data_IF_131726438235
#
_entry.id   IF_131726438235
#
_cell.length_a   1.000
_cell.length_b   1.000
_cell.length_c   1.000
_cell.angle_alpha   90.00
_cell.angle_beta   90.00
_cell.angle_gamma   90.00
#
_symmetry.space_group_name_H-M   'P 1'
#
loop_
_entity.id
_entity.type
_entity.pdbx_description
1 polymer ?
#
# COMPACT_ATOMS: atom_id res chain seq x y z
N UNK A 1 -3.01 14.80 32.78
CA UNK A 1 -1.89 13.88 32.74
C UNK A 1 -2.53 13.69 31.42
N UNK A 2 -1.99 14.07 30.26
CA UNK A 2 -1.87 14.59 28.61
C UNK A 2 -3.03 12.82 27.73
N UNK A 3 -4.60 13.77 27.92
CA UNK A 3 -5.08 12.60 27.19
C UNK A 3 -4.74 11.61 26.32
N UNK A 4 -4.79 10.47 25.67
CA UNK A 4 -4.72 9.96 25.24
C UNK A 4 -4.37 10.14 23.54
N UNK A 5 -3.38 10.00 22.85
CA UNK A 5 -2.88 10.32 21.79
C UNK A 5 -4.09 10.25 20.47
N UNK A 6 -4.74 9.26 20.90
CA UNK A 6 -6.19 8.94 19.86
C UNK A 6 -6.82 10.18 20.20
N UNK A 7 -7.85 9.85 21.52
CA UNK A 7 -8.81 10.62 21.90
C UNK A 7 -8.27 12.38 21.57
N UNK A 8 -7.52 12.67 21.92
CA UNK A 8 -7.34 13.91 21.81
C UNK A 8 -7.15 14.81 20.45
N UNK A 9 -6.61 13.51 19.16
CA UNK A 9 -6.52 13.76 18.26
C UNK A 9 -7.90 13.83 17.06
N UNK A 10 -9.15 13.42 18.05
CA UNK A 10 -10.29 12.81 17.41
C UNK A 10 -10.90 14.18 18.30
N UNK A 11 -10.92 14.11 19.42
CA UNK A 11 -11.90 15.81 20.35
C UNK A 11 -11.17 17.10 19.38
N UNK A 12 -10.06 17.05 18.79
CA UNK A 12 -9.71 18.25 17.72
C UNK A 12 -10.27 17.94 16.46
N UNK A 13 -10.12 17.18 16.09
CA UNK A 13 -10.73 16.49 14.58
C UNK A 13 -11.56 15.72 14.61
N UNK A 14 -13.01 15.91 14.85
CA UNK A 14 -14.12 14.93 14.89
C UNK A 14 -14.71 14.07 13.82
N UNK A 15 -14.37 14.90 12.77
CA UNK A 15 -14.23 14.24 11.18
C UNK A 15 -13.51 13.96 10.55
N UNK A 16 -12.73 12.34 11.02
CA UNK A 16 -11.28 11.92 11.14
C UNK A 16 -11.78 10.52 10.10
N UNK A 17 -10.72 9.97 9.70
CA UNK A 17 -9.99 8.68 9.17
C UNK A 17 -9.29 8.78 10.34
N UNK A 18 -9.65 6.92 11.26
CA UNK A 18 -8.88 6.07 12.04
C UNK A 18 -7.76 5.06 11.42
N UNK A 19 -7.14 5.11 11.33
CA UNK A 19 -6.21 3.63 10.91
C UNK A 19 -5.52 2.89 12.19
N UNK A 20 -5.91 1.65 11.75
CA UNK A 20 -5.29 0.64 13.10
C UNK A 20 -4.87 -0.41 12.13
N UNK A 21 -3.37 -0.17 11.94
CA UNK A 21 -2.73 -1.12 11.62
C UNK A 21 -2.53 -2.55 12.08
N UNK A 22 -2.28 -3.34 11.64
CA UNK A 22 -1.84 -4.83 11.88
C UNK A 22 -2.89 -5.05 13.56
N UNK A 23 -3.92 -4.98 13.51
CA UNK A 23 -4.49 -5.27 15.04
C UNK A 23 -4.37 -6.14 15.08
N UNK A 24 -4.08 -7.70 14.90
CA UNK A 24 -3.67 -8.67 15.15
C UNK A 24 -2.68 -9.00 16.12
N UNK A 25 -1.70 -7.95 16.28
CA UNK A 25 -0.32 -7.33 16.75
C UNK A 25 -1.00 -6.94 18.36
N UNK A 26 -2.58 -6.31 18.08
CA UNK A 26 -2.54 -5.72 19.27
C UNK A 26 -2.88 -6.10 20.26
N UNK A 27 -2.47 -5.63 21.63
CA UNK A 27 -3.17 -6.87 23.09
C UNK A 27 -4.76 -6.48 22.91
N UNK A 28 -5.50 -7.31 23.77
CA UNK A 28 -6.52 -7.95 23.65
C UNK A 28 -7.34 -6.57 24.24
N UNK A 29 -6.45 -6.13 25.59
CA UNK A 29 -6.90 -4.85 26.22
C UNK A 29 -7.22 -3.47 24.87
N UNK A 30 -6.10 -3.37 24.42
CA UNK A 30 -6.19 -1.94 23.29
C UNK A 30 -7.44 -2.51 22.55
N UNK A 31 -7.89 -3.75 22.05
CA UNK A 31 -9.09 -3.79 21.12
C UNK A 31 -10.00 -3.97 22.01
N UNK A 32 -10.39 -4.12 23.51
CA UNK A 32 -11.40 -4.19 24.30
C UNK A 32 -11.98 -2.38 24.34
N UNK A 33 -10.74 -2.03 24.47
CA UNK A 33 -11.27 0.01 24.54
C UNK A 33 -11.62 0.10 22.96
N UNK A 34 -11.71 -0.24 22.05
CA UNK A 34 -12.52 -0.27 20.95
C UNK A 34 -13.75 -0.63 20.32
N UNK A 35 -13.87 -1.72 21.46
CA UNK A 35 -15.12 -1.92 21.31
C UNK A 35 -16.37 -1.25 21.84
N UNK A 36 -16.17 -0.25 22.70
CA UNK A 36 -16.71 0.82 23.38
C UNK A 36 -17.11 1.82 22.32
N UNK A 37 -15.92 2.01 21.28
CA UNK A 37 -16.11 2.78 20.03
C UNK A 37 -17.14 2.23 19.21
N UNK A 38 -16.86 1.27 18.36
CA UNK A 38 -18.17 0.02 17.62
C UNK A 38 -19.48 0.33 18.59
N UNK A 39 -19.83 -0.11 19.96
CA UNK A 39 -21.06 0.00 20.15
C UNK A 39 -21.75 1.13 20.28
N UNK A 40 -20.71 2.17 21.07
CA UNK A 40 -21.68 3.49 21.79
C UNK A 40 -21.29 4.63 20.79
N UNK A 41 -19.97 4.93 19.99
CA UNK A 41 -19.91 5.31 19.29
C UNK A 41 -18.59 6.49 19.93
N UNK A 42 -18.49 6.12 21.15
CA UNK A 42 -17.68 7.18 22.05
C UNK A 42 -16.25 6.17 23.18
N UNK A 43 -15.50 6.81 23.57
CA UNK A 43 -14.29 6.40 24.13
C UNK A 43 -14.08 7.31 25.27
N UNK A 44 -14.15 6.98 26.43
CA UNK A 44 -13.83 7.70 27.24
C UNK A 44 -12.01 7.39 27.74
N UNK A 45 -11.68 8.90 27.54
CA UNK A 45 -9.73 8.80 27.77
C UNK A 45 -9.42 8.63 29.41
N UNK A 46 -8.23 8.84 29.59
CA UNK A 46 -7.72 8.26 31.28
C UNK A 46 -7.98 9.74 31.68
N UNK A 47 -8.51 10.41 31.34
CA UNK A 47 -9.25 11.48 32.56
C UNK A 47 -10.62 11.74 32.77
N UNK A 48 -10.97 10.45 32.48
CA UNK A 48 -12.67 10.15 32.22
C UNK A 48 -13.80 10.63 30.96
N UNK A 49 -12.72 11.94 30.44
CA UNK A 49 -13.39 12.56 29.56
C UNK A 49 -14.14 11.68 28.21
N UNK A 50 -15.50 12.00 27.60
CA UNK A 50 -16.33 10.83 26.82
C UNK A 50 -15.52 11.71 25.46
N UNK A 51 -14.95 11.16 24.47
CA UNK A 51 -14.99 11.36 23.16
C UNK A 51 -15.93 11.27 22.38
N UNK A 52 -16.31 11.82 21.53
CA UNK A 52 -17.38 11.24 20.37
C UNK A 52 -16.33 11.32 19.36
N UNK A 53 -16.75 9.57 18.59
CA UNK A 53 -16.33 8.67 17.23
C UNK A 53 -17.71 9.00 16.32
N UNK A 54 -18.82 9.25 16.26
CA UNK A 54 -19.73 9.38 15.64
C UNK A 54 -19.60 9.46 13.90
N UNK A 55 -18.86 10.43 13.85
CA UNK A 55 -18.54 11.34 12.86
C UNK A 55 -16.75 10.65 12.24
N UNK A 56 -16.51 9.40 12.64
CA UNK A 56 -15.05 9.18 12.72
C UNK A 56 -15.20 7.48 11.72
N UNK A 57 -14.57 7.53 10.73
CA UNK A 57 -14.54 6.59 9.98
C UNK A 57 -13.09 5.47 10.55
N UNK A 58 -13.45 4.49 10.84
CA UNK A 58 -11.93 3.46 11.46
C UNK A 58 -11.81 2.72 10.42
N UNK A 59 -10.74 2.19 9.73
CA UNK A 59 -9.70 1.00 8.97
C UNK A 59 -9.24 0.28 10.25
N UNK A 60 -9.41 -0.38 10.00
CA UNK A 60 -8.44 -1.88 10.71
C UNK A 60 -8.08 -2.97 9.67
N UNK A 61 -6.67 -3.06 9.60
CA UNK A 61 -5.83 -3.70 8.74
C UNK A 61 -5.73 -4.88 9.75
N UNK A 62 -5.59 -5.90 8.89
CA UNK A 62 -4.85 -7.27 9.47
C UNK A 62 -4.75 -8.28 8.61
N UNK A 63 -3.27 -8.85 8.78
CA UNK A 63 -3.07 -9.75 7.87
C UNK A 63 -3.20 -11.33 8.18
N UNK A 64 -4.19 -11.62 8.99
CA UNK A 64 -4.64 -12.79 9.63
C UNK A 64 -5.64 -13.04 7.74
N UNK A 65 -5.68 -14.46 8.07
CA UNK A 65 -5.92 -15.33 6.93
C UNK A 65 -5.52 -15.13 5.66
N UNK A 66 -4.27 -14.45 5.49
CA UNK A 66 -3.39 -14.47 4.25
C UNK A 66 -3.55 -15.34 3.61
N UNK A 67 -2.81 -16.71 4.22
CA UNK A 67 -2.52 -17.99 3.48
C UNK A 67 -3.91 -18.70 2.70
N UNK A 68 -4.75 -18.60 3.33
CA UNK A 68 -6.00 -18.89 3.14
C UNK A 68 -6.50 -18.25 1.76
N UNK A 69 -6.39 -17.25 2.27
CA UNK A 69 -6.78 -15.83 0.78
C UNK A 69 -5.99 -16.26 -0.62
N UNK A 70 -4.57 -16.26 0.33
CA UNK A 70 -3.77 -16.70 -1.31
C UNK A 70 -4.30 -18.18 -2.11
N UNK A 71 -4.48 -18.94 -1.60
CA UNK A 71 -4.92 -20.16 -1.55
C UNK A 71 -6.63 -20.57 -2.57
N UNK A 72 -7.36 -19.61 -1.88
CA UNK A 72 -8.77 -19.26 -2.85
C UNK A 72 -8.85 -18.54 -3.82
N UNK A 73 -7.77 -17.94 -4.18
CA UNK A 73 -7.02 -17.04 -5.53
C UNK A 73 -6.23 -18.24 -6.00
N UNK A 74 -5.36 -18.43 -6.36
CA UNK A 74 -4.83 -19.62 -6.82
C UNK A 74 -5.40 -20.21 -8.18
N UNK A 75 -6.80 -20.62 -8.07
CA UNK A 75 -7.64 -20.66 -9.31
C UNK A 75 -7.87 -19.68 -10.61
N UNK A 76 -7.72 -19.56 -11.30
CA UNK A 76 -8.11 -18.64 -13.15
C UNK A 76 -9.23 -17.55 -12.55
N UNK A 77 -10.44 -17.84 -12.03
CA UNK A 77 -11.45 -17.72 -11.59
C UNK A 77 -11.52 -17.13 -10.59
N UNK A 78 -11.30 -15.99 -9.87
CA UNK A 78 -11.36 -15.11 -8.67
C UNK A 78 -12.79 -15.53 -7.90
N UNK A 79 -12.73 -16.24 -6.89
CA UNK A 79 -13.75 -16.15 -5.44
C UNK A 79 -15.00 -15.18 -5.63
N UNK A 80 -15.79 -15.19 -5.35
CA UNK A 80 -16.92 -13.54 -4.96
C UNK A 80 -16.26 -13.45 -3.66
N UNK A 81 -16.06 -11.94 -3.61
CA UNK A 81 -16.06 -11.40 -2.11
C UNK A 81 -16.61 -12.01 -0.98
N UNK A 82 -18.08 -12.06 -1.18
CA UNK A 82 -18.86 -12.68 -0.08
C UNK A 82 -18.48 -14.17 0.63
N UNK A 83 -18.08 -15.12 -0.54
CA UNK A 83 -17.66 -16.54 -0.57
C UNK A 83 -16.10 -16.81 0.20
N UNK A 84 -15.24 -15.46 -0.34
CA UNK A 84 -13.90 -15.36 0.20
C UNK A 84 -14.14 -14.97 2.05
N UNK A 85 -15.23 -13.75 2.08
CA UNK A 85 -15.46 -13.55 3.25
C UNK A 85 -15.85 -14.70 4.48
N UNK A 86 -16.58 -15.34 3.65
CA UNK A 86 -17.33 -16.69 4.55
C UNK A 86 -16.48 -17.79 5.05
N UNK A 87 -15.20 -18.08 4.38
CA UNK A 87 -14.42 -18.75 3.84
C UNK A 87 -13.01 -18.32 5.45
N UNK A 88 -13.18 -17.26 5.28
CA UNK A 88 -11.79 -16.62 6.56
C UNK A 88 -12.54 -16.34 7.33
N UNK A 89 -13.94 -16.29 7.51
CA UNK A 89 -14.69 -15.91 8.80
C UNK A 89 -14.42 -16.41 10.09
N UNK A 90 -14.21 -18.07 10.14
CA UNK A 90 -13.31 -18.81 10.94
C UNK A 90 -12.11 -18.58 11.68
N UNK A 91 -11.34 -18.18 10.80
CA UNK A 91 -10.07 -17.90 11.19
C UNK A 91 -10.10 -16.63 11.86
N UNK A 92 -10.43 -15.33 11.44
CA UNK A 92 -10.67 -14.34 12.24
C UNK A 92 -11.64 -14.28 13.23
N UNK A 93 -12.65 -15.01 13.65
CA UNK A 93 -13.75 -15.67 14.71
C UNK A 93 -12.54 -15.94 16.14
N UNK A 94 -11.51 -17.06 15.64
CA UNK A 94 -10.74 -17.34 16.80
C UNK A 94 -9.62 -16.17 17.10
N UNK A 95 -9.53 -15.06 16.53
CA UNK A 95 -8.53 -14.08 17.03
C UNK A 95 -9.57 -12.46 17.49
N UNK A 96 -10.68 -12.69 16.86
CA UNK A 96 -11.66 -11.64 17.23
C UNK A 96 -13.27 -11.83 17.78
N UNK A 97 -12.95 -11.23 18.77
CA UNK A 97 -14.69 -11.78 19.50
C UNK A 97 -15.65 -11.36 18.16
N UNK A 98 -16.64 -12.68 18.43
CA UNK A 98 -17.91 -12.64 17.23
C UNK A 98 -18.50 -11.16 17.32
N UNK A 99 -18.58 -10.81 18.14
CA UNK A 99 -19.23 -9.47 19.02
C UNK A 99 -19.08 -8.11 18.40
N UNK A 100 -17.35 -8.61 17.86
CA UNK A 100 -16.95 -7.15 17.12
C UNK A 100 -16.92 -7.37 15.49
N UNK A 101 -16.60 -8.36 15.09
CA UNK A 101 -17.24 -8.59 13.77
C UNK A 101 -18.56 -8.78 13.41
N UNK A 102 -19.13 -8.80 14.22
CA UNK A 102 -20.59 -8.47 13.69
C UNK A 102 -20.98 -7.57 13.50
N UNK A 103 -20.27 -6.14 13.72
CA UNK A 103 -19.71 -4.43 13.90
C UNK A 103 -18.88 -4.29 13.10
N UNK A 104 -18.51 -4.75 12.23
CA UNK A 104 -17.64 -4.68 11.01
C UNK A 104 -18.16 -5.01 9.58
N UNK A 105 -17.60 -4.22 8.67
CA UNK A 105 -17.46 -4.93 7.23
C UNK A 105 -16.35 -5.35 6.97
N UNK A 106 -16.34 -6.59 6.66
CA UNK A 106 -15.25 -7.46 6.36
C UNK A 106 -14.67 -6.98 4.85
N UNK A 107 -13.79 -6.48 4.18
CA UNK A 107 -12.97 -6.60 3.07
C UNK A 107 -11.92 -7.36 2.89
N UNK A 108 -12.03 -8.22 2.12
CA UNK A 108 -10.99 -8.78 1.65
C UNK A 108 -10.26 -8.61 -0.02
N UNK A 109 -8.58 -8.60 0.56
CA UNK A 109 -7.78 -8.46 -0.14
C UNK A 109 -7.45 -9.41 -1.42
N UNK A 110 -7.62 -9.44 -2.27
CA UNK A 110 -7.40 -10.06 -3.46
C UNK A 110 -5.51 -10.17 -3.35
N UNK A 111 -5.05 -10.99 -3.91
CA UNK A 111 -3.56 -10.99 -4.44
C UNK A 111 -3.90 -9.88 -5.71
N UNK A 112 -2.48 -9.31 -5.83
CA UNK A 112 -2.44 -8.34 -7.29
C UNK A 112 -2.15 -9.19 -8.05
N UNK A 113 -3.04 -9.53 -9.21
CA UNK A 113 -2.54 -9.80 -10.70
C UNK A 113 -1.71 -8.79 -11.38
N UNK A 114 -1.05 -9.73 -12.28
CA UNK A 114 -0.23 -8.84 -13.35
C UNK A 114 -0.50 -8.00 -14.02
N UNK A 115 -1.65 -7.49 -14.66
CA UNK A 115 -2.53 -6.32 -15.34
C UNK A 115 -2.38 -5.46 -13.76
N UNK A 116 -2.30 -5.42 -12.62
CA UNK A 116 -2.51 -4.30 -11.24
C UNK A 116 -1.25 -4.14 -11.12
N UNK A 117 -0.62 -4.77 -11.15
CA UNK A 117 1.12 -4.60 -10.96
C UNK A 117 1.81 -3.69 -12.10
N UNK A 118 1.26 -4.43 -13.32
CA UNK A 118 1.68 -3.05 -14.22
C UNK A 118 1.14 -1.96 -13.90
N UNK A 119 -0.55 -1.58 -13.43
CA UNK A 119 -0.61 -0.62 -13.49
C UNK A 119 -0.24 0.31 -12.05
N UNK A 120 0.05 -0.39 -11.10
CA UNK A 120 1.27 0.07 -10.06
C UNK A 120 2.58 0.58 -10.50
N UNK A 121 3.06 0.10 -11.21
CA UNK A 121 4.41 0.48 -11.64
C UNK A 121 4.58 1.20 -12.49
N UNK A 122 3.70 1.93 -13.66
CA UNK A 122 3.11 2.63 -14.22
C UNK A 122 2.94 4.03 -13.76
N UNK A 123 1.69 3.93 -12.96
CA UNK A 123 2.04 4.86 -11.84
C UNK A 123 2.70 5.30 -10.81
N UNK A 124 4.15 4.43 -10.80
CA UNK A 124 4.90 5.00 -10.02
C UNK A 124 6.02 5.31 -10.47
N UNK A 125 6.48 4.88 -11.96
CA UNK A 125 7.41 5.46 -12.84
C UNK A 125 6.88 7.09 -13.43
N UNK A 126 5.15 7.09 -13.73
CA UNK A 126 5.26 8.36 -13.99
C UNK A 126 5.57 9.53 -12.54
N UNK A 127 5.20 9.14 -11.25
CA UNK A 127 5.89 10.02 -10.07
C UNK A 127 7.36 10.29 -10.47
N UNK A 128 8.30 9.39 -11.08
CA UNK A 128 9.39 9.40 -11.18
C UNK A 128 9.61 10.41 -12.30
N UNK A 129 8.96 10.40 -13.17
CA UNK A 129 8.87 11.55 -14.48
C UNK A 129 8.63 12.52 -14.14
N UNK A 130 7.55 13.03 -13.74
CA UNK A 130 6.95 13.97 -13.30
C UNK A 130 7.88 14.63 -12.03
N UNK A 131 8.23 14.19 -11.22
CA UNK A 131 9.86 14.53 -10.46
C UNK A 131 10.89 14.91 -11.24
N UNK A 132 11.91 14.61 -12.30
CA UNK A 132 12.56 14.92 -13.01
C UNK A 132 12.14 15.63 -13.77
N UNK A 133 11.17 16.23 -14.28
CA UNK A 133 10.73 17.58 -15.21
C UNK A 133 10.69 18.02 -14.24
N UNK A 134 10.03 18.01 -13.41
CA UNK A 134 10.06 19.48 -12.41
C UNK A 134 11.72 19.82 -11.73
N UNK A 135 12.30 19.01 -11.37
CA UNK A 135 13.37 19.34 -10.76
C UNK A 135 14.80 19.89 -11.83
N UNK A 136 14.52 19.43 -12.61
CA UNK A 136 16.06 18.78 -13.82
C UNK A 136 15.55 19.47 -15.21
N UNK A 137 14.28 19.69 -15.59
CA UNK A 137 13.59 19.80 -16.60
C UNK A 137 14.16 18.81 -18.09
N UNK A 138 14.33 17.47 -17.36
CA UNK A 138 14.48 16.75 -18.04
C UNK A 138 12.91 15.89 -18.15
N UNK A 139 12.68 15.20 -19.38
CA UNK A 139 11.79 14.86 -20.24
C UNK A 139 11.87 12.95 -20.08
N UNK A 140 11.41 12.48 -18.85
CA UNK A 140 12.05 11.06 -18.71
C UNK A 140 10.63 10.02 -18.82
N UNK A 141 11.20 9.23 -19.99
CA UNK A 141 10.06 8.61 -20.59
C UNK A 141 10.18 7.41 -20.41
N UNK A 142 9.47 6.34 -19.59
CA UNK A 142 9.78 4.87 -19.73
C UNK A 142 8.78 4.04 -21.12
N UNK A 143 9.79 2.91 -21.59
CA UNK A 143 9.08 2.40 -22.56
C UNK A 143 7.68 0.95 -21.98
N UNK A 144 6.58 0.76 -22.38
CA UNK A 144 5.75 -0.70 -21.68
C UNK A 144 6.77 -1.84 -21.36
N UNK A 145 8.03 -1.94 -22.08
CA UNK A 145 8.77 -2.50 -21.76
C UNK A 145 9.79 -2.89 -20.26
N UNK A 146 9.96 -2.12 -19.85
CA UNK A 146 9.89 -1.47 -18.73
C UNK A 146 9.14 -1.86 -17.41
N UNK A 147 7.88 -1.64 -17.61
CA UNK A 147 6.75 -1.74 -16.79
C UNK A 147 6.10 -3.19 -16.83
N UNK A 148 6.25 -3.83 -18.19
CA UNK A 148 6.04 -5.32 -18.44
C UNK A 148 7.20 -6.25 -17.40
N UNK A 149 8.56 -5.70 -17.46
CA UNK A 149 10.02 -6.02 -16.65
C UNK A 149 9.93 -5.82 -15.38
N UNK A 150 9.26 -4.96 -14.82
CA UNK A 150 9.28 -4.55 -13.43
C UNK A 150 7.98 -5.54 -12.74
N UNK A 151 6.63 -5.40 -13.27
CA UNK A 151 6.24 -6.20 -13.38
C UNK A 151 6.39 -8.13 -13.32
N UNK A 152 6.55 -8.36 -14.09
CA UNK A 152 6.97 -9.70 -14.13
C UNK A 152 8.34 -10.41 -13.09
N UNK A 153 9.21 -9.39 -12.59
CA UNK A 153 9.67 -9.06 -10.97
C UNK A 153 8.87 -9.31 -9.65
N UNK A 154 7.62 -8.85 -10.03
CA UNK A 154 6.80 -8.69 -8.79
C UNK A 154 5.89 -10.16 -8.27
N UNK A 155 6.19 -10.90 -8.94
CA UNK A 155 4.98 -12.05 -8.99
C UNK A 155 5.20 -12.89 -7.32
N UNK A 156 6.10 -12.66 -6.36
CA UNK A 156 6.10 -12.78 -4.98
C UNK A 156 5.14 -12.37 -4.46
N UNK A 157 3.74 -13.24 -3.55
CA UNK A 157 2.54 -12.73 -3.21
C UNK A 157 2.63 -11.75 -2.44
N UNK A 158 3.60 -12.22 -1.52
CA UNK A 158 3.66 -12.00 -0.20
C UNK A 158 4.32 -10.31 -0.23
N UNK A 159 5.30 -9.93 -0.94
CA UNK A 159 5.27 -8.52 -0.70
C UNK A 159 4.95 -7.75 -2.00
N UNK A 160 4.13 -8.15 -3.09
CA UNK A 160 3.46 -7.65 -3.72
C UNK A 160 4.00 -6.74 -4.86
N UNK A 161 2.87 -5.31 -4.91
CA UNK A 161 2.92 -3.83 -4.52
C UNK A 161 4.64 -3.34 -4.24
N UNK A 162 5.12 -3.87 -2.87
CA UNK A 162 6.44 -3.68 -1.90
C UNK A 162 7.59 -3.51 -2.85
N UNK A 163 7.49 -4.75 -3.91
CA UNK A 163 8.25 -5.14 -4.38
C UNK A 163 8.60 -4.31 -5.54
N UNK A 164 7.40 -3.49 -6.25
CA UNK A 164 7.58 -2.64 -7.13
C UNK A 164 8.29 -1.45 -7.32
N UNK A 165 8.30 -0.68 -5.99
CA UNK A 165 8.74 0.13 -4.84
C UNK A 165 10.40 0.02 -4.99
N UNK A 166 10.43 -1.48 -4.91
CA UNK A 166 12.15 -1.75 -4.19
C UNK A 166 12.56 -1.80 -5.46
N UNK A 167 12.10 -2.74 -6.80
CA UNK A 167 12.68 -2.59 -8.27
C UNK A 167 12.71 -1.37 -8.18
N UNK A 168 12.12 0.03 -8.44
CA UNK A 168 12.59 1.11 -8.87
C UNK A 168 13.11 2.11 -8.12
N UNK A 169 12.89 1.98 -6.93
CA UNK A 169 14.11 2.37 -5.70
C UNK A 169 15.62 1.88 -5.88
N UNK A 170 15.68 0.87 -5.73
CA UNK A 170 16.93 -0.35 -5.26
C UNK A 170 17.31 -0.28 -6.51
N UNK A 171 16.99 -0.35 -7.73
CA UNK A 171 17.26 -0.91 -9.18
C UNK A 171 17.87 0.18 -9.96
N UNK A 172 16.74 0.65 -10.19
CA UNK A 172 16.35 1.69 -11.44
C UNK A 172 16.84 3.23 -11.39
N UNK A 173 16.00 3.70 -10.16
CA UNK A 173 16.31 4.92 -9.94
C UNK A 173 18.50 5.43 -9.85
N UNK A 174 18.90 4.06 -9.31
CA UNK A 174 20.53 4.34 -8.51
C UNK A 174 20.82 4.46 -10.05
N UNK A 175 20.74 3.54 -11.51
CA UNK A 175 20.97 3.29 -12.58
C UNK A 175 20.81 4.94 -13.21
N UNK A 176 19.41 5.20 -13.08
CA UNK A 176 19.39 6.80 -13.52
C UNK A 176 20.23 7.62 -13.56
N UNK A 177 20.34 7.59 -12.00
CA UNK A 177 20.62 8.97 -11.54
C UNK A 177 22.48 9.14 -11.92
N UNK A 178 22.98 7.34 -11.63
CA UNK A 178 25.03 7.92 -12.31
C UNK A 178 24.54 7.80 -14.04
N UNK A 179 23.98 8.08 -14.81
CA UNK A 179 23.89 7.89 -16.01
C UNK A 179 23.61 9.74 -16.03
N UNK A 180 22.93 10.04 -15.84
CA UNK A 180 22.45 12.12 -15.65
C UNK A 180 23.30 12.37 -14.69
N UNK A 181 24.09 12.26 -14.17
CA UNK A 181 25.39 13.29 -13.35
C UNK A 181 26.74 12.68 -14.21
N UNK A 182 26.61 11.25 -14.93
CA UNK A 182 28.05 11.22 -15.44
C UNK A 182 28.09 12.26 -16.65
N UNK A 183 26.86 12.33 -16.92
CA UNK A 183 26.59 13.49 -18.31
C UNK A 183 26.44 14.71 -18.40
N UNK A 184 25.78 15.18 -16.80
CA UNK A 184 26.07 16.37 -15.89
C UNK A 184 27.09 16.90 -15.66
N UNK A 185 28.65 16.47 -15.20
CA UNK A 185 29.86 16.50 -15.32
C UNK A 185 30.70 16.86 -16.86
N UNK A 186 30.21 16.49 -18.06
CA UNK A 186 30.25 16.43 -19.23
C UNK A 186 29.70 17.60 -20.10
N UNK A 187 28.80 18.42 -19.20
CA UNK A 187 28.04 20.07 -19.60
C UNK A 187 27.07 19.51 -20.69
N UNK A 188 26.45 18.56 -20.98
CA UNK A 188 25.60 18.02 -22.33
C UNK A 188 24.53 16.54 -21.47
N UNK A 189 23.60 17.59 -20.95
CA UNK A 189 22.30 16.73 -20.66
C UNK A 189 21.20 17.02 -21.27
N UNK A 190 20.89 15.84 -22.42
CA UNK A 190 19.94 16.38 -23.21
C UNK A 190 18.73 16.56 -22.37
N UNK A 191 17.48 17.28 -23.01
CA UNK A 191 16.19 17.17 -22.89
C UNK A 191 15.73 15.91 -22.81
N UNK A 192 15.62 15.09 -23.01
CA UNK A 192 15.13 14.04 -22.87
C UNK A 192 15.92 12.28 -22.25
N UNK A 193 15.56 11.61 -21.89
CA UNK A 193 15.88 10.92 -21.54
C UNK A 193 14.56 9.44 -21.82
N UNK A 194 14.99 8.42 -22.71
CA UNK A 194 14.13 7.32 -22.69
C UNK A 194 14.76 5.77 -22.16
N UNK A 195 13.94 4.95 -20.88
CA UNK A 195 14.27 3.68 -20.76
C UNK A 195 13.67 3.15 -21.16
N UNK A 196 14.52 2.17 -21.61
CA UNK A 196 14.17 0.87 -22.55
C UNK A 196 14.47 -0.68 -21.38
N UNK A 197 14.32 -1.40 -21.93
CA UNK A 197 14.30 -2.86 -21.56
C UNK A 197 14.68 -3.98 -22.21
N UNK A 198 16.02 -4.60 -22.11
CA UNK A 198 15.90 -5.76 -23.01
C UNK A 198 16.53 -6.63 -22.18
N UNK A 199 16.31 -8.11 -22.51
CA UNK A 199 15.82 -9.44 -21.79
C UNK A 199 17.34 -9.46 -21.99
N UNK A 200 18.41 -9.35 -22.64
CA UNK A 200 20.01 -9.93 -22.58
C UNK A 200 20.27 -8.63 -21.68
N UNK A 201 20.39 -7.74 -21.84
CA UNK A 201 21.29 -6.25 -21.85
C UNK A 201 20.44 -5.72 -19.95
N UNK A 202 19.52 -5.98 -19.70
CA UNK A 202 18.78 -5.18 -19.20
C UNK A 202 18.18 -4.01 -19.24
N UNK A 203 17.89 -2.94 -18.53
CA UNK A 203 18.24 -1.27 -18.62
C UNK A 203 18.78 -1.13 -19.73
N UNK A 204 17.80 -0.57 -20.83
CA UNK A 204 18.63 0.74 -21.53
C UNK A 204 18.31 1.92 -21.46
N UNK A 205 19.58 2.76 -21.64
CA UNK A 205 19.01 4.35 -21.36
C UNK A 205 19.50 4.99 -23.07
N UNK A 206 18.31 5.48 -23.85
CA UNK A 206 18.71 6.33 -24.65
C UNK A 206 18.36 7.95 -24.44
N UNK A 207 19.25 8.78 -24.74
CA UNK A 207 19.40 10.07 -24.60
C UNK A 207 19.26 10.83 -25.61
N UNK A 208 17.72 11.00 -25.99
CA UNK A 208 17.75 11.83 -27.49
C UNK A 208 17.96 13.54 -27.33
N UNK A 209 17.83 13.94 -28.37
CA UNK A 209 18.58 15.04 -28.57
C UNK A 209 17.21 15.79 -28.57
#
# INVERSE_FOLDING_TARGET
GEGGVLTEAVRQRPYSVVLLDEVEKASLDVMNLFYQVFDKGTLSDGEGREIDFKDTILFLTSNLATDMIMQACDDPELPKADDLVAAIRPILSKHFKPALLARMTIVPFFPLKQDALQGIARLKLSKVSKRMKESHKLDLVFTDAVVAAIAERCTEPETGARNVDHVITGNLLPRISTEVLSRLGSGDLPPKLTVGYDAAVGFTYDFGA
#
